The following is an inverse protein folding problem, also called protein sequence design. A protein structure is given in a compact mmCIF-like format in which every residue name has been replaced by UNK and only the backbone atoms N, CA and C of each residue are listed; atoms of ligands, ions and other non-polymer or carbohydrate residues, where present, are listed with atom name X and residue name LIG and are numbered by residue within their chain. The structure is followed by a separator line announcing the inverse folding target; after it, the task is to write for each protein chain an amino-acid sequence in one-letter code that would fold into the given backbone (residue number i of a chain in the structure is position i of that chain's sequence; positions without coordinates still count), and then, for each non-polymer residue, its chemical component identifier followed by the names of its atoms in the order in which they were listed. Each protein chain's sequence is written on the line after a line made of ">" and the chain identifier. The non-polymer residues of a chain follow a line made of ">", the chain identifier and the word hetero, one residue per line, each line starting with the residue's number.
data_IF_249869536350
#
_entry.id   IF_249869536350
#
_cell.length_a   1.000
_cell.length_b   1.000
_cell.length_c   1.000
_cell.angle_alpha   90.00
_cell.angle_beta   90.00
_cell.angle_gamma   90.00
#
_symmetry.space_group_name_H-M   'P 1'
#
loop_
_entity.id
_entity.type
_entity.pdbx_description
1 polymer ?
#
# COMPACT_ATOMS: atom_id res chain seq x y z
N UNK A 1 -25.84 35.77 59.81
CA UNK A 1 -25.93 34.41 60.27
C UNK A 1 -25.90 33.34 59.62
N UNK A 2 -25.10 32.50 60.20
CA UNK A 2 -24.87 30.97 59.50
C UNK A 2 -26.32 30.15 58.84
N UNK A 3 -26.23 29.11 58.05
CA UNK A 3 -27.18 28.48 57.70
C UNK A 3 -25.62 27.23 57.00
N UNK A 4 -25.24 26.56 57.98
CA UNK A 4 -25.87 25.66 58.86
C UNK A 4 -26.06 23.94 58.61
N UNK A 5 -25.33 23.29 58.19
CA UNK A 5 -25.78 22.24 58.60
C UNK A 5 -26.89 20.80 57.91
N UNK A 6 -27.41 21.62 57.64
CA UNK A 6 -29.09 20.57 57.59
C UNK A 6 -29.33 20.41 56.06
N UNK A 7 -28.58 20.40 54.71
CA UNK A 7 -28.53 20.11 53.70
C UNK A 7 -27.10 18.85 53.27
N UNK A 8 -26.56 18.77 54.35
CA UNK A 8 -25.24 17.04 53.56
C UNK A 8 -25.20 16.15 54.38
N UNK A 9 -26.51 15.55 54.89
CA UNK A 9 -26.86 14.48 55.20
C UNK A 9 -28.64 13.81 55.37
N UNK A 10 -28.23 13.94 53.94
CA UNK A 10 -29.78 12.61 53.14
C UNK A 10 -29.02 12.92 51.52
N UNK A 11 -28.31 11.53 51.22
CA UNK A 11 -29.02 10.14 51.32
C UNK A 11 -27.46 9.58 50.88
N UNK A 12 -27.09 8.58 52.46
CA UNK A 12 -26.32 7.51 51.85
C UNK A 12 -27.19 6.48 51.06
N UNK A 13 -26.83 5.93 49.90
CA UNK A 13 -27.25 4.89 49.26
C UNK A 13 -26.07 4.33 48.67
N UNK A 14 -25.87 3.06 49.24
CA UNK A 14 -24.86 2.08 49.05
C UNK A 14 -24.61 2.39 47.01
N UNK A 15 -22.92 2.03 47.71
CA UNK A 15 -22.30 1.82 46.09
C UNK A 15 -21.50 0.74 46.76
N UNK A 16 -21.71 -0.35 46.87
CA UNK A 16 -20.70 -1.52 47.16
C UNK A 16 -19.79 -1.24 45.80
N UNK A 17 -18.29 -1.15 46.70
CA UNK A 17 -17.12 -1.38 46.00
C UNK A 17 -16.66 -2.61 45.70
N UNK A 18 -17.33 -3.25 44.23
CA UNK A 18 -16.85 -4.21 44.11
C UNK A 18 -15.31 -4.10 42.99
N UNK A 19 -14.15 -4.25 43.87
CA UNK A 19 -13.26 -4.09 43.33
C UNK A 19 -13.68 -5.33 42.38
N UNK A 20 -13.31 -5.07 40.87
CA UNK A 20 -13.41 -5.61 39.80
C UNK A 20 -11.74 -5.02 39.49
N UNK A 21 -10.90 -6.67 39.94
CA UNK A 21 -10.01 -6.89 40.13
C UNK A 21 -9.95 -7.28 37.84
N UNK A 22 -9.71 -6.15 37.41
CA UNK A 22 -9.56 -6.38 35.82
C UNK A 22 -8.49 -7.10 35.43
N UNK A 23 -8.44 -8.66 35.61
CA UNK A 23 -7.67 -9.06 34.97
C UNK A 23 -7.40 -8.86 33.72
N UNK A 24 -6.14 -8.06 33.44
CA UNK A 24 -5.21 -7.34 32.14
C UNK A 24 -5.28 -8.85 31.24
N UNK A 25 -6.32 -9.36 30.29
CA UNK A 25 -6.11 -10.39 29.69
C UNK A 25 -4.89 -9.93 28.52
N UNK A 26 -3.34 -10.71 29.23
CA UNK A 26 -2.12 -10.63 28.65
C UNK A 26 -2.56 -11.34 27.34
N UNK A 27 -2.84 -10.29 26.44
CA UNK A 27 -3.12 -10.89 25.01
C UNK A 27 -4.05 -11.09 23.87
N UNK A 28 -5.24 -10.72 24.47
CA UNK A 28 -6.21 -10.99 23.20
C UNK A 28 -5.66 -10.40 21.47
N UNK A 29 -4.91 -11.43 21.43
CA UNK A 29 -4.61 -11.40 19.66
C UNK A 29 -6.16 -11.18 18.91
N UNK A 30 -6.07 -10.02 18.81
CA UNK A 30 -6.90 -9.25 17.72
C UNK A 30 -6.65 -10.35 16.81
N UNK A 31 -7.87 -11.01 16.47
CA UNK A 31 -8.05 -12.10 15.35
C UNK A 31 -7.72 -11.37 14.23
N UNK A 32 -6.94 -11.27 13.28
CA UNK A 32 -6.51 -10.26 12.12
C UNK A 32 -7.81 -10.53 11.07
N UNK A 33 -7.70 -8.95 10.84
CA UNK A 33 -8.96 -8.81 10.21
C UNK A 33 -8.91 -8.85 8.70
N UNK A 34 -9.38 -10.49 8.29
CA UNK A 34 -9.28 -11.25 7.71
C UNK A 34 -9.72 -10.67 5.86
N UNK A 35 -8.53 -10.26 5.52
CA UNK A 35 -8.38 -9.61 4.33
C UNK A 35 -10.18 -9.69 3.23
N UNK A 36 -10.31 -8.49 3.11
CA UNK A 36 -12.37 -8.55 2.70
C UNK A 36 -12.08 -8.83 1.21
N UNK A 37 -12.64 -10.51 0.84
CA UNK A 37 -12.26 -10.82 -0.82
C UNK A 37 -12.95 -10.12 -1.49
N UNK A 38 -13.69 -8.81 -1.63
CA UNK A 38 -14.09 -8.00 -2.49
C UNK A 38 -12.97 -6.58 -2.49
N UNK A 39 -12.38 -6.74 -1.36
CA UNK A 39 -11.54 -5.87 -1.68
C UNK A 39 -10.29 -6.02 -2.72
N UNK A 40 -9.71 -7.08 -2.69
CA UNK A 40 -9.06 -7.69 -2.95
C UNK A 40 -9.48 -7.39 -4.64
N UNK A 41 -10.64 -7.57 -5.28
CA UNK A 41 -11.18 -7.81 -6.71
C UNK A 41 -10.55 -6.33 -7.40
N UNK A 42 -10.66 -5.11 -6.70
CA UNK A 42 -10.64 -3.75 -6.68
C UNK A 42 -9.02 -3.62 -7.32
N UNK A 43 -8.17 -4.39 -5.76
CA UNK A 43 -6.85 -4.96 -6.20
C UNK A 43 -5.95 -5.95 -7.90
N UNK A 44 -7.00 -5.89 -8.16
CA UNK A 44 -6.81 -6.83 -9.76
C UNK A 44 -5.75 -6.45 -10.53
N UNK A 45 -5.22 -7.26 -11.44
CA UNK A 45 -4.09 -6.19 -12.35
C UNK A 45 -4.98 -5.61 -13.32
N UNK A 46 -6.23 -5.67 -13.64
CA UNK A 46 -6.95 -5.41 -14.99
C UNK A 46 -7.60 -3.95 -13.99
N UNK A 47 -7.70 -3.44 -12.63
CA UNK A 47 -7.82 -2.51 -11.96
C UNK A 47 -6.77 -1.64 -11.85
N UNK A 48 -5.36 -2.05 -11.50
CA UNK A 48 -4.34 -1.63 -11.43
C UNK A 48 -3.51 -1.30 -12.17
N UNK A 49 -3.83 -1.86 -13.47
CA UNK A 49 -3.21 -1.87 -14.83
C UNK A 49 -2.87 -0.26 -15.46
N UNK A 50 -4.30 0.43 -15.17
CA UNK A 50 -4.05 1.79 -15.83
C UNK A 50 -3.50 2.60 -15.08
N UNK A 51 -3.56 2.87 -13.47
CA UNK A 51 -2.70 3.03 -12.74
C UNK A 51 -1.22 2.79 -12.78
N UNK A 52 -1.00 1.93 -12.66
CA UNK A 52 0.71 1.51 -13.31
C UNK A 52 0.96 2.08 -14.43
N UNK A 53 0.34 2.10 -15.69
CA UNK A 53 0.68 2.55 -16.81
C UNK A 53 1.24 4.69 -16.85
N UNK A 54 0.36 4.96 -15.65
CA UNK A 54 0.42 6.47 -15.32
C UNK A 54 1.39 6.83 -14.30
N UNK A 55 2.13 5.46 -13.48
CA UNK A 55 2.91 6.19 -12.37
C UNK A 55 4.31 5.49 -12.44
N UNK A 56 5.01 3.92 -13.52
CA UNK A 56 5.50 3.75 -13.56
C UNK A 56 6.20 4.60 -15.13
N UNK A 57 7.53 4.60 -14.62
CA UNK A 57 8.54 4.97 -15.66
C UNK A 57 8.41 4.31 -17.55
N UNK A 58 7.90 5.04 -17.85
CA UNK A 58 7.43 5.12 -19.46
C UNK A 58 8.94 4.08 -19.91
N UNK A 59 9.99 3.94 -19.86
CA UNK A 59 11.05 3.30 -20.00
C UNK A 59 11.19 1.32 -20.01
N UNK A 60 10.27 1.24 -19.00
CA UNK A 60 9.72 -0.20 -18.54
C UNK A 60 8.99 -0.34 -20.29
N UNK A 61 8.14 0.19 -20.70
CA UNK A 61 7.65 -0.54 -21.77
C UNK A 61 5.76 -1.36 -21.05
N UNK A 62 5.28 -1.97 -21.96
CA UNK A 62 3.42 -2.46 -21.23
C UNK A 62 3.94 -3.74 -20.33
N UNK A 63 4.50 -4.57 -21.23
CA UNK A 63 5.09 -5.56 -20.62
C UNK A 63 5.81 -5.85 -18.97
N UNK A 64 6.61 -4.85 -18.96
CA UNK A 64 6.84 -4.85 -17.41
C UNK A 64 6.42 -3.76 -16.27
N UNK A 65 5.27 -2.83 -17.27
CA UNK A 65 4.38 -2.38 -16.28
C UNK A 65 3.01 -3.57 -15.80
N UNK A 66 2.59 -4.31 -16.73
CA UNK A 66 2.11 -5.12 -16.94
C UNK A 66 2.47 -6.30 -15.11
N UNK A 67 3.81 -6.63 -15.68
CA UNK A 67 4.62 -7.30 -14.35
C UNK A 67 4.41 -6.75 -13.25
N UNK A 68 4.74 -5.22 -13.12
CA UNK A 68 4.56 -4.50 -11.70
C UNK A 68 3.30 -4.42 -10.86
N UNK A 69 2.10 -4.52 -11.81
CA UNK A 69 0.92 -4.71 -11.85
C UNK A 69 0.70 -6.34 -10.91
N UNK A 70 0.84 -7.22 -12.16
CA UNK A 70 1.23 -8.38 -11.31
C UNK A 70 1.67 -8.49 -9.98
N UNK A 71 2.90 -8.39 -9.65
CA UNK A 71 3.34 -8.43 -8.43
C UNK A 71 2.98 -7.67 -7.85
N UNK A 72 2.81 -6.36 -7.44
CA UNK A 72 2.10 -5.71 -6.63
C UNK A 72 0.71 -6.15 -6.09
N UNK A 73 -0.37 -6.65 -7.36
CA UNK A 73 -1.36 -7.37 -6.52
C UNK A 73 -1.01 -8.78 -5.68
N UNK A 74 -0.27 -9.76 -6.17
CA UNK A 74 0.24 -10.23 -5.62
C UNK A 74 0.95 -10.35 -3.57
N UNK A 75 1.43 -9.28 -3.67
CA UNK A 75 2.10 -8.77 -2.49
C UNK A 75 1.20 -8.71 -1.55
N UNK A 76 0.22 -7.66 -2.10
CA UNK A 76 -1.20 -7.36 -1.50
C UNK A 76 -1.99 -8.45 -0.87
N UNK A 77 -2.40 -9.53 -2.09
CA UNK A 77 -3.12 -10.19 -1.94
C UNK A 77 -2.39 -11.50 -0.82
N UNK A 78 -1.16 -11.20 -0.72
CA UNK A 78 -0.35 -12.06 0.20
C UNK A 78 -0.24 -11.56 1.81
N UNK A 79 -1.01 -9.94 1.93
CA UNK A 79 -0.58 -9.39 3.10
C UNK A 79 -0.87 -10.19 3.99
N UNK A 80 -0.19 -10.16 5.26
CA UNK A 80 -0.98 -10.79 6.87
C UNK A 80 -0.24 -9.63 7.86
N UNK A 81 -1.73 -9.41 8.25
CA UNK A 81 -1.81 -8.79 9.62
C UNK A 81 -0.79 -9.31 10.63
N UNK A 82 -0.32 -8.34 11.58
CA UNK A 82 0.41 -9.38 12.96
C UNK A 82 1.15 -10.36 12.97
N UNK A 83 1.83 -10.17 11.84
CA UNK A 83 3.12 -11.21 11.49
C UNK A 83 4.38 -10.55 12.03
N UNK A 84 4.60 -11.14 12.79
CA UNK A 84 6.13 -10.77 13.03
C UNK A 84 7.25 -10.22 12.41
N UNK A 85 7.93 -9.04 11.88
CA UNK A 85 8.78 -8.43 11.07
C UNK A 85 9.66 -8.97 11.37
N UNK A 86 11.00 -8.98 10.54
CA UNK A 86 12.68 -9.66 10.78
C UNK A 86 13.17 -8.42 11.52
N UNK A 87 13.64 -8.94 12.96
CA UNK A 87 13.97 -8.16 13.44
C UNK A 87 15.71 -7.93 13.55
N UNK A 88 16.61 -6.63 13.70
CA UNK A 88 17.69 -6.54 13.11
C UNK A 88 18.58 -7.40 14.73
N UNK A 89 19.53 -7.81 14.41
CA UNK A 89 20.63 -8.87 14.88
C UNK A 89 21.00 -7.90 16.01
N UNK A 90 20.82 -8.47 17.16
CA UNK A 90 20.95 -7.77 18.72
C UNK A 90 20.02 -6.77 19.32
N UNK A 91 18.65 -6.98 18.83
CA UNK A 91 17.11 -5.99 19.04
C UNK A 91 16.73 -6.82 20.29
N UNK A 92 16.32 -6.40 21.25
CA UNK A 92 15.20 -6.89 22.18
C UNK A 92 13.38 -6.74 21.80
N UNK A 93 13.51 -5.48 20.45
CA UNK A 93 12.10 -5.19 20.01
C UNK A 93 11.62 -5.97 19.04
N UNK A 94 10.61 -6.94 20.12
CA UNK A 94 9.53 -7.47 18.48
C UNK A 94 8.63 -6.35 17.70
N UNK A 95 8.54 -6.38 16.14
CA UNK A 95 7.82 -5.62 15.19
C UNK A 95 7.00 -6.17 14.98
N UNK A 96 5.48 -6.10 14.71
CA UNK A 96 5.07 -6.78 13.87
C UNK A 96 4.56 -6.12 12.91
N UNK A 97 3.60 -6.44 11.92
CA UNK A 97 2.99 -5.78 10.64
C UNK A 97 1.58 -4.99 11.19
N UNK A 98 1.41 -4.17 10.42
CA UNK A 98 0.06 -3.24 10.14
C UNK A 98 -0.86 -3.75 10.12
N UNK A 99 -2.33 -3.33 10.47
CA UNK A 99 -3.30 -3.45 9.28
C UNK A 99 -3.27 -3.50 7.77
N UNK A 100 -3.92 -4.36 7.28
CA UNK A 100 -3.42 -3.97 5.80
C UNK A 100 -4.64 -2.98 5.13
N UNK A 101 -3.47 -2.12 4.31
CA UNK A 101 -4.32 -0.92 3.50
C UNK A 101 -5.22 -1.42 3.07
N UNK A 102 -5.44 -2.82 1.90
CA UNK A 102 -6.19 -3.13 1.22
C UNK A 102 -7.54 -2.59 1.12
N UNK A 103 -8.24 -2.53 2.11
CA UNK A 103 -9.57 -2.18 2.00
C UNK A 103 -9.84 -0.98 1.54
N UNK A 104 -8.57 0.33 2.27
CA UNK A 104 -8.71 1.70 1.78
C UNK A 104 -8.27 2.00 0.57
N UNK A 105 -7.30 0.97 -0.17
CA UNK A 105 -6.71 1.26 -1.79
C UNK A 105 -7.72 0.94 -2.51
N UNK A 106 -8.59 -0.38 -1.57
CA UNK A 106 -9.57 -0.51 -3.24
C UNK A 106 -10.74 0.16 -3.25
N UNK A 107 -10.69 1.17 -2.13
CA UNK A 107 -11.74 2.12 -2.19
C UNK A 107 -11.44 3.42 -3.11
N UNK A 108 -9.94 3.75 -2.97
CA UNK A 108 -9.18 4.49 -3.55
C UNK A 108 -9.06 4.47 -5.49
N UNK A 109 -8.79 3.05 -5.50
CA UNK A 109 -9.24 2.98 -7.03
C UNK A 109 -10.36 2.70 -7.73
N UNK A 110 -11.70 2.55 -6.75
CA UNK A 110 -12.94 2.34 -7.12
C UNK A 110 -13.24 4.22 -7.96
N UNK A 111 -12.65 4.64 -6.35
CA UNK A 111 -13.11 6.78 -6.75
C UNK A 111 -12.35 7.04 -7.68
N UNK A 112 -11.15 6.49 -8.50
CA UNK A 112 -10.85 6.37 -9.70
C UNK A 112 -11.83 6.19 -10.74
N UNK A 113 -11.76 4.94 -10.68
CA UNK A 113 -13.22 4.32 -12.08
C UNK A 113 -14.68 5.75 -12.09
N UNK A 114 -15.01 6.13 -10.82
CA UNK A 114 -16.32 6.82 -10.66
C UNK A 114 -15.79 8.12 -11.56
N UNK A 115 -14.31 8.62 -10.71
CA UNK A 115 -14.18 9.75 -11.23
C UNK A 115 -13.99 9.82 -13.09
N UNK A 116 -13.45 8.58 -13.29
CA UNK A 116 -13.37 8.81 -15.04
C UNK A 116 -14.44 8.79 -15.55
N UNK A 117 -15.48 8.13 -15.15
CA UNK A 117 -17.17 7.93 -15.81
C UNK A 117 -17.59 9.29 -15.59
N UNK A 118 -17.27 10.24 -14.63
CA UNK A 118 -17.79 11.20 -14.65
C UNK A 118 -17.54 12.61 -15.39
N UNK A 119 -15.84 12.43 -15.66
CA UNK A 119 -15.49 13.35 -16.47
C UNK A 119 -15.71 13.20 -18.35
N UNK A 120 -15.76 12.19 -18.44
CA UNK A 120 -15.92 11.42 -19.77
C UNK A 120 -17.40 11.45 -20.15
N UNK A 121 -18.14 12.70 -21.60
CA UNK A 121 -19.20 12.76 -22.02
C UNK A 121 -19.85 10.79 -22.54
N UNK A 122 -18.61 10.30 -22.65
CA UNK A 122 -18.81 8.68 -23.24
C UNK A 122 -18.90 7.72 -22.08
N UNK A 123 -18.51 7.98 -21.26
CA UNK A 123 -18.39 7.33 -19.84
C UNK A 123 -17.77 5.94 -20.37
N UNK A 124 -16.44 6.30 -21.06
CA UNK A 124 -15.30 5.48 -21.00
C UNK A 124 -14.81 5.19 -19.24
N UNK A 125 -14.59 3.34 -19.19
CA UNK A 125 -14.37 3.17 -18.11
C UNK A 125 -12.60 3.66 -17.99
N UNK A 126 -12.72 3.50 -16.66
CA UNK A 126 -10.68 4.36 -16.49
C UNK A 126 -9.72 3.48 -17.41
N UNK A 127 -9.83 2.38 -17.49
CA UNK A 127 -8.86 1.22 -18.23
C UNK A 127 -9.22 1.36 -19.77
N UNK A 128 -10.25 2.63 -20.57
CA UNK A 128 -10.45 2.90 -21.62
C UNK A 128 -9.89 4.17 -22.11
N UNK A 129 -9.49 4.88 -20.77
CA UNK A 129 -9.06 6.38 -21.09
C UNK A 129 -7.71 6.71 -21.78
N UNK A 130 -7.76 7.52 -22.80
CA UNK A 130 -6.13 8.02 -22.74
C UNK A 130 -5.31 8.19 -21.82
N UNK A 131 -3.71 7.68 -22.34
CA UNK A 131 -3.06 7.70 -20.75
C UNK A 131 -3.17 9.27 -20.60
N UNK A 132 -3.04 10.85 -21.62
CA UNK A 132 -3.20 12.11 -20.82
C UNK A 132 -4.63 12.07 -19.75
N UNK A 133 -5.50 11.44 -20.12
CA UNK A 133 -6.92 11.69 -19.18
C UNK A 133 -6.17 10.63 -17.93
N UNK A 134 -6.24 9.84 -17.81
CA UNK A 134 -5.37 8.74 -16.73
C UNK A 134 -4.55 9.57 -16.25
N UNK A 135 -3.45 10.64 -16.88
CA UNK A 135 -2.45 10.91 -15.86
C UNK A 135 -3.77 12.25 -15.30
N UNK A 136 -4.32 12.71 -15.48
CA UNK A 136 -5.08 13.77 -15.41
C UNK A 136 -5.97 13.71 -13.95
N UNK A 137 -6.76 12.57 -14.35
CA UNK A 137 -7.38 11.42 -13.17
C UNK A 137 -6.59 11.04 -12.22
N UNK A 138 -5.78 10.50 -12.20
CA UNK A 138 -4.47 10.33 -10.85
C UNK A 138 -3.37 11.51 -10.10
N UNK A 139 -3.39 12.23 -11.19
CA UNK A 139 -2.94 14.05 -10.65
C UNK A 139 -3.94 14.32 -9.61
N UNK A 140 -5.15 14.52 -9.88
CA UNK A 140 -6.33 15.58 -9.60
C UNK A 140 -6.43 14.19 -7.97
N UNK A 141 -6.63 13.06 -7.85
CA UNK A 141 -6.53 12.29 -6.92
C UNK A 141 -5.37 12.58 -5.87
N UNK A 142 -4.32 12.90 -6.24
CA UNK A 142 -3.13 13.29 -5.66
C UNK A 142 -2.71 14.63 -5.26
N UNK A 143 -3.95 15.23 -5.57
CA UNK A 143 -3.71 16.56 -5.49
C UNK A 143 -3.93 17.29 -4.10
N UNK A 144 -4.59 16.67 -3.43
CA UNK A 144 -4.77 16.91 -2.19
C UNK A 144 -3.89 16.14 -0.83
N UNK A 145 -2.86 14.80 -1.73
CA UNK A 145 -2.42 14.32 -0.95
C UNK A 145 -0.88 14.96 -0.37
N UNK A 146 -0.65 15.20 1.01
CA UNK A 146 0.63 15.54 1.45
C UNK A 146 1.67 14.62 1.23
N UNK A 147 2.95 15.23 0.12
CA UNK A 147 3.90 14.18 0.12
C UNK A 147 5.32 14.58 1.12
N UNK A 148 5.34 13.41 1.28
CA UNK A 148 6.94 13.63 2.04
C UNK A 148 8.10 13.88 0.97
N UNK A 149 9.26 13.98 1.50
CA UNK A 149 10.44 14.48 0.77
C UNK A 149 11.12 12.99 0.24
N UNK A 150 10.46 11.80 0.60
CA UNK A 150 10.99 10.57 0.33
C UNK A 150 9.95 9.92 -0.16
N UNK A 151 10.23 9.04 -1.25
CA UNK A 151 9.34 7.63 -1.36
C UNK A 151 9.20 6.91 -0.13
N UNK A 152 7.58 7.09 0.51
CA UNK A 152 7.36 6.26 1.65
C UNK A 152 7.37 4.70 1.41
N UNK A 153 7.58 3.54 2.52
CA UNK A 153 7.32 2.29 2.27
C UNK A 153 6.14 2.10 1.75
N UNK A 154 6.08 0.93 0.82
CA UNK A 154 4.45 1.21 0.23
C UNK A 154 2.57 0.63 0.98
N UNK A 155 3.39 0.22 2.38
CA UNK A 155 2.38 0.15 3.31
C UNK A 155 1.88 1.67 3.77
N UNK A 156 3.20 2.26 4.32
CA UNK A 156 2.64 3.77 4.69
C UNK A 156 2.25 5.09 3.49
N UNK A 157 1.95 4.54 2.41
CA UNK A 157 1.80 5.28 1.51
C UNK A 157 0.48 5.47 1.63
N UNK A 158 -0.19 7.01 1.51
CA UNK A 158 -1.27 7.78 1.29
C UNK A 158 -2.66 7.15 0.67
N UNK A 159 -2.25 6.70 -1.03
CA UNK A 159 -2.42 6.51 -1.82
C UNK A 159 -2.25 5.23 -2.51
N UNK A 160 -3.04 4.47 -3.31
CA UNK A 160 -2.72 3.39 -3.62
C UNK A 160 -1.68 3.65 -5.01
N UNK A 161 -1.65 4.80 -5.53
CA UNK A 161 -0.64 4.61 -6.93
C UNK A 161 0.87 4.91 -6.17
N UNK A 162 1.10 5.66 -5.49
CA UNK A 162 2.14 5.70 -4.00
C UNK A 162 2.15 4.30 -3.96
N UNK A 163 1.77 3.15 -3.54
CA UNK A 163 1.73 2.52 -3.21
C UNK A 163 2.31 1.62 -3.88
N UNK A 164 2.03 1.76 -4.95
CA UNK A 164 2.32 0.77 -6.15
C UNK A 164 4.02 1.42 -7.26
N UNK A 165 3.75 2.76 -6.88
CA UNK A 165 5.22 2.86 -6.94
C UNK A 165 6.51 2.79 -6.11
N UNK A 166 5.85 2.75 -5.29
CA UNK A 166 6.74 2.29 -4.03
C UNK A 166 7.34 1.23 -4.11
N UNK A 167 6.26 0.45 -4.44
CA UNK A 167 6.38 -1.20 -4.34
C UNK A 167 7.52 -1.27 -5.66
N UNK A 168 7.24 -0.60 -6.65
CA UNK A 168 7.86 -0.96 -7.90
C UNK A 168 9.70 -0.55 -7.30
N UNK A 169 9.72 1.03 -6.89
CA UNK A 169 10.98 1.07 -6.41
C UNK A 169 11.70 0.18 -5.79
N UNK A 170 11.26 -0.21 -4.83
CA UNK A 170 12.14 -1.75 -4.01
C UNK A 170 11.99 -2.75 -4.75
N UNK A 171 11.76 -2.94 -5.96
CA UNK A 171 12.18 -4.43 -6.64
C UNK A 171 13.44 -4.41 -7.57
N UNK A 172 13.75 -5.43 -7.91
CA UNK A 172 14.72 -5.70 -8.80
C UNK A 172 14.92 -4.50 -9.66
N UNK A 173 13.48 -4.60 -10.65
CA UNK A 173 13.64 -4.00 -12.06
C UNK A 173 14.16 -2.50 -11.96
N UNK A 174 13.36 -1.90 -10.64
CA UNK A 174 13.39 -0.81 -10.62
C UNK A 174 14.99 -0.42 -10.47
N UNK A 175 16.09 -1.02 -9.44
CA UNK A 175 17.48 -1.08 -9.72
C UNK A 175 17.79 -1.55 -11.01
N UNK A 176 17.51 -2.41 -11.94
CA UNK A 176 18.19 -2.77 -13.33
C UNK A 176 17.95 -1.38 -13.77
N UNK A 177 16.38 -0.43 -13.92
CA UNK A 177 16.52 0.31 -14.92
C UNK A 177 17.75 1.59 -14.71
N UNK A 178 17.74 1.76 -12.84
CA UNK A 178 18.39 2.91 -12.38
C UNK A 178 20.15 2.39 -12.73
N UNK A 179 20.51 1.47 -13.25
CA UNK A 179 22.29 1.54 -13.74
C UNK A 179 21.72 1.02 -14.86
N UNK A 180 20.78 0.76 -15.71
CA UNK A 180 20.66 0.40 -16.93
C UNK A 180 21.47 -1.41 -17.24
N UNK A 181 21.43 -2.02 -15.73
CA UNK A 181 22.21 -3.30 -15.97
C UNK A 181 21.29 -4.07 -15.29
N UNK A 182 21.30 -5.49 -15.48
CA UNK A 182 20.80 -6.87 -14.96
C UNK A 182 21.37 -6.75 -13.81
N UNK A 183 21.62 -6.22 -12.46
CA UNK A 183 21.61 -6.34 -11.51
C UNK A 183 21.23 -7.81 -10.69
N UNK A 184 19.84 -7.28 -10.89
CA UNK A 184 18.75 -8.21 -10.25
C UNK A 184 19.07 -8.12 -8.46
N UNK A 185 18.46 -7.04 -8.24
CA UNK A 185 18.80 -6.94 -6.77
C UNK A 185 17.60 -7.43 -6.07
N UNK A 186 18.25 -8.25 -5.09
CA UNK A 186 17.65 -9.36 -4.04
C UNK A 186 17.74 -10.65 -4.66
N UNK A 187 18.46 -11.17 -5.90
CA UNK A 187 18.72 -11.83 -6.12
C UNK A 187 19.81 -12.80 -5.96
N UNK A 188 20.13 -13.88 -5.59
CA UNK A 188 21.82 -14.01 -5.48
C UNK A 188 22.23 -14.32 -6.40
N UNK A 189 23.34 -14.27 -7.18
CA UNK A 189 24.55 -14.51 -8.26
C UNK A 189 25.25 -15.88 -8.05
N UNK A 190 25.20 -16.85 -8.57
CA UNK A 190 26.63 -17.75 -8.19
C UNK A 190 27.72 -17.28 -7.89
N UNK A 191 28.82 -17.62 -7.23
CA UNK A 191 29.94 -17.02 -6.47
C UNK A 191 30.66 -16.78 -7.46
N UNK A 192 31.15 -17.70 -8.62
CA UNK A 192 31.68 -17.77 -9.85
C UNK A 192 31.88 -16.76 -10.46
N UNK A 193 30.37 -16.17 -10.43
CA UNK A 193 30.17 -15.01 -11.43
C UNK A 193 30.01 -13.38 -10.58
N UNK A 194 30.03 -13.55 -9.25
CA UNK A 194 30.48 -12.57 -8.57
C UNK A 194 31.38 -11.11 -8.58
N UNK A 195 32.58 -11.61 -9.15
CA UNK A 195 33.33 -10.72 -9.44
C UNK A 195 33.27 -9.94 -11.12
N UNK A 196 32.11 -10.60 -11.78
CA UNK A 196 31.69 -10.35 -13.58
C UNK A 196 30.73 -9.58 -13.37
N UNK A 197 30.86 -8.28 -14.02
CA UNK A 197 29.91 -7.04 -14.05
C UNK A 197 28.75 -7.58 -14.57
N UNK A 198 27.86 -7.26 -14.46
CA UNK A 198 26.41 -6.86 -14.18
C UNK A 198 26.07 -6.96 -15.82
N UNK A 199 25.40 -7.84 -16.91
CA UNK A 199 25.37 -7.04 -18.46
C UNK A 199 24.37 -6.18 -18.62
N UNK A 200 24.22 -5.63 -19.60
CA UNK A 200 23.89 -4.14 -19.71
C UNK A 200 22.02 -4.63 -19.83
N UNK A 201 21.36 -3.81 -19.35
CA UNK A 201 20.15 -4.01 -19.76
C UNK A 201 19.09 -4.30 -20.87
N UNK A 202 18.21 -5.23 -21.26
CA UNK A 202 17.94 -5.43 -22.62
C UNK A 202 16.90 -4.31 -22.51
N UNK A 203 17.09 -3.51 -24.17
CA UNK A 203 15.85 -2.51 -24.02
C UNK A 203 15.21 -3.25 -24.25
N UNK A 204 13.72 -2.32 -23.89
CA UNK A 204 11.92 -2.78 -24.42
C UNK A 204 12.56 -2.81 -26.01
N UNK A 205 11.84 -3.34 -26.66
CA UNK A 205 11.90 -3.65 -28.30
C UNK A 205 10.81 -2.31 -28.22
N UNK A 206 10.64 -1.48 -28.80
CA UNK A 206 9.68 -0.47 -28.94
C UNK A 206 8.35 -1.43 -29.80
N UNK A 207 7.63 -1.34 -29.23
CA UNK A 207 5.96 -2.03 -30.47
C UNK A 207 6.04 -0.61 -30.92
N UNK A 208 6.78 0.11 -31.69
CA UNK A 208 5.83 0.82 -32.15
C UNK A 208 4.41 0.88 -32.99
N UNK A 209 3.55 1.40 -33.10
CA UNK A 209 2.32 1.64 -33.53
C UNK A 209 3.04 1.86 -34.69
N UNK A 210 2.48 1.44 -35.99
CA UNK A 210 2.14 2.36 -37.34
C UNK A 210 0.60 1.84 -37.35
#
# INVERSE_FOLDING_TARGET
>A
MNLTRRVFVRWSALTSAALAVARRSVGAQAKPAAQQPGALKWLDVPSLLPIASVVLPAELGAGRVERAAIEFSRWIANYREGEELLHPYGSEQISTTGPSPATKWAEQVRALHESAVAKDPQRKPFANQTLRDRTAIVADALASVQFAARVPSPIAAPHVALALLAHFLDSPDATNLAYNKEINAKQCRPLADSSKEPVTLRKALNGGRA
#
